data_IF_128672156212
#
_entry.id   IF_128672156212
#
_cell.length_a   1.000
_cell.length_b   1.000
_cell.length_c   1.000
_cell.angle_alpha   90.00
_cell.angle_beta   90.00
_cell.angle_gamma   90.00
#
_symmetry.space_group_name_H-M   'P 1'
#
loop_
_entity.id
_entity.type
_entity.pdbx_description
1 polymer ?
#
# COMPACT_ATOMS: atom_id res chain seq x y z
N UNK A 1 75.88 -15.51 8.48
CA UNK A 1 76.31 -14.97 7.72
C UNK A 1 74.80 -14.75 7.01
N UNK A 2 73.78 -14.24 7.67
CA UNK A 2 73.57 -13.01 8.06
C UNK A 2 72.51 -12.91 6.99
N UNK A 3 71.53 -11.99 6.91
CA UNK A 3 70.31 -11.45 8.10
C UNK A 3 69.11 -10.58 7.19
N UNK A 4 68.03 -10.90 7.85
CA UNK A 4 67.01 -9.83 8.53
C UNK A 4 66.36 -8.81 7.59
N UNK A 5 65.14 -8.87 7.73
CA UNK A 5 64.09 -8.63 8.50
C UNK A 5 62.96 -8.49 7.96
N UNK A 6 61.48 -8.75 7.97
CA UNK A 6 60.18 -8.57 9.21
C UNK A 6 59.81 -7.60 8.43
N UNK A 7 58.79 -7.37 8.11
CA UNK A 7 56.91 -7.31 9.04
C UNK A 7 56.47 -6.27 8.25
N UNK A 8 55.06 -7.03 8.02
CA UNK A 8 53.47 -6.38 9.06
C UNK A 8 52.08 -7.28 8.45
N UNK A 9 51.89 -7.56 9.63
CA UNK A 9 50.58 -8.02 9.58
C UNK A 9 49.67 -6.66 10.12
N UNK A 10 48.50 -6.75 9.38
CA UNK A 10 47.18 -5.56 9.38
C UNK A 10 46.54 -5.79 8.30
N UNK A 11 45.17 -6.28 8.02
CA UNK A 11 43.95 -5.57 8.74
C UNK A 11 43.10 -6.31 8.39
N UNK A 12 41.90 -6.30 9.04
CA UNK A 12 40.92 -6.98 8.79
C UNK A 12 39.99 -6.14 8.67
N UNK A 13 39.15 -5.80 7.57
CA UNK A 13 37.75 -4.75 6.92
C UNK A 13 37.04 -5.68 6.02
N UNK A 14 35.56 -5.90 6.61
CA UNK A 14 34.22 -6.09 6.55
C UNK A 14 34.31 -6.18 4.79
N UNK A 15 34.27 -7.42 4.07
CA UNK A 15 33.49 -7.30 3.22
C UNK A 15 32.16 -7.01 3.32
N UNK A 16 31.77 -6.06 2.77
CA UNK A 16 30.67 -5.21 2.31
C UNK A 16 29.81 -5.63 1.22
N UNK A 17 28.65 -6.25 1.57
CA UNK A 17 27.58 -6.93 0.54
C UNK A 17 27.92 -5.32 -1.18
N UNK A 18 28.73 -6.13 -1.58
CA UNK A 18 28.96 -4.83 -2.59
C UNK A 18 27.81 -6.09 -4.12
N UNK A 19 26.93 -5.75 -3.71
CA UNK A 19 25.99 -5.55 -5.24
C UNK A 19 26.74 -5.07 -6.26
N UNK A 20 27.86 -5.59 -6.49
CA UNK A 20 28.79 -5.33 -8.05
C UNK A 20 28.14 -6.02 -8.99
N UNK A 21 27.91 -4.47 -9.80
CA UNK A 21 27.56 -5.13 -11.47
C UNK A 21 27.93 -6.66 -11.93
N UNK A 22 27.57 -7.45 -12.05
CA UNK A 22 28.19 -8.63 -12.52
C UNK A 22 27.64 -8.61 -13.98
N UNK A 23 26.60 -7.39 -14.57
CA UNK A 23 26.43 -7.56 -15.72
C UNK A 23 27.31 -7.16 -17.06
N UNK A 24 29.01 -6.79 -16.21
CA UNK A 24 30.01 -6.33 -17.64
C UNK A 24 30.89 -7.93 -17.22
N UNK A 25 30.98 -8.59 -16.38
CA UNK A 25 31.47 -9.81 -16.14
C UNK A 25 30.94 -11.07 -17.17
N UNK A 26 29.45 -10.89 -18.19
CA UNK A 26 29.05 -11.31 -19.07
C UNK A 26 29.97 -11.39 -20.27
N UNK A 27 30.08 -13.00 -20.54
CA UNK A 27 31.19 -13.08 -22.23
C UNK A 27 30.76 -12.34 -23.32
N UNK A 28 31.10 -11.95 -23.98
CA UNK A 28 30.56 -10.82 -25.13
C UNK A 28 29.38 -11.23 -26.27
N UNK A 29 29.31 -12.84 -26.02
CA UNK A 29 28.14 -13.39 -26.63
C UNK A 29 27.21 -13.13 -25.93
N UNK A 30 26.73 -12.49 -24.89
CA UNK A 30 25.70 -12.12 -24.11
C UNK A 30 24.91 -10.84 -24.27
N UNK A 31 25.27 -9.96 -25.21
CA UNK A 31 25.37 -8.55 -25.27
C UNK A 31 23.26 -8.44 -25.04
N UNK A 32 22.24 -8.97 -26.05
CA UNK A 32 21.05 -8.41 -25.68
C UNK A 32 20.66 -9.33 -24.69
N UNK A 33 21.30 -10.34 -23.81
CA UNK A 33 20.81 -10.18 -22.27
C UNK A 33 21.65 -9.48 -21.40
N UNK A 34 22.47 -8.17 -21.92
CA UNK A 34 22.63 -7.30 -20.80
C UNK A 34 21.97 -6.16 -21.58
N UNK A 35 21.41 -5.97 -22.79
CA UNK A 35 20.93 -4.59 -22.51
C UNK A 35 18.85 -5.22 -22.49
N UNK A 36 18.85 -6.35 -22.31
CA UNK A 36 17.23 -6.58 -21.68
C UNK A 36 17.62 -6.29 -20.23
N UNK A 37 18.61 -6.93 -19.61
CA UNK A 37 18.29 -6.04 -18.39
C UNK A 37 18.99 -4.61 -17.65
N UNK A 38 19.62 -4.08 -18.89
CA UNK A 38 19.45 -2.78 -18.53
C UNK A 38 18.26 -2.06 -18.48
N UNK A 39 17.70 -2.53 -19.89
CA UNK A 39 16.23 -1.78 -19.73
C UNK A 39 15.50 -2.02 -18.93
N UNK A 40 15.22 -3.13 -18.56
CA UNK A 40 14.52 -3.44 -16.99
C UNK A 40 14.71 -2.70 -16.22
N UNK A 41 15.84 -2.26 -15.93
CA UNK A 41 16.83 -1.60 -14.55
C UNK A 41 16.21 -0.31 -15.21
N UNK A 42 16.07 0.25 -16.19
CA UNK A 42 16.04 2.04 -16.89
C UNK A 42 14.68 2.12 -16.10
N UNK A 43 13.77 0.91 -16.83
CA UNK A 43 12.59 1.10 -16.60
C UNK A 43 11.93 1.23 -14.87
N UNK A 44 12.03 0.02 -14.18
CA UNK A 44 12.46 0.13 -12.80
C UNK A 44 12.47 1.42 -12.19
N UNK A 45 13.55 1.99 -12.61
CA UNK A 45 14.07 3.38 -12.03
C UNK A 45 13.25 4.73 -12.40
N UNK A 46 12.73 4.82 -13.81
CA UNK A 46 11.97 5.54 -14.13
C UNK A 46 10.59 5.81 -13.31
N UNK A 47 10.33 4.38 -13.10
CA UNK A 47 8.88 4.29 -12.23
C UNK A 47 8.98 4.51 -10.73
N UNK A 48 10.47 3.89 -10.35
CA UNK A 48 10.49 4.52 -8.79
C UNK A 48 10.90 6.34 -8.56
N UNK A 49 11.16 6.83 -9.68
CA UNK A 49 11.67 8.70 -10.13
C UNK A 49 9.88 9.15 -10.39
N UNK A 50 9.24 8.45 -10.67
CA UNK A 50 7.73 9.06 -10.72
C UNK A 50 6.83 8.55 -9.43
N UNK A 51 6.79 7.77 -8.83
CA UNK A 51 6.55 7.45 -7.50
C UNK A 51 6.64 8.57 -6.64
N UNK A 52 8.17 9.03 -6.64
CA UNK A 52 8.92 10.03 -5.40
C UNK A 52 8.14 11.15 -6.03
N UNK A 53 7.92 11.58 -7.37
CA UNK A 53 7.18 12.48 -8.10
C UNK A 53 6.01 12.93 -7.41
N UNK A 54 5.01 11.62 -7.46
CA UNK A 54 3.61 11.55 -6.66
C UNK A 54 3.10 11.05 -5.26
N UNK A 55 4.65 11.22 -4.84
CA UNK A 55 4.05 11.11 -2.97
C UNK A 55 3.80 12.13 -2.34
N UNK A 56 2.77 12.24 -2.18
CA UNK A 56 2.15 13.06 -1.02
C UNK A 56 2.70 12.84 0.17
N UNK A 57 3.55 14.05 0.79
CA UNK A 57 3.59 13.55 2.30
C UNK A 57 2.64 14.25 2.94
N UNK A 58 1.92 12.97 3.20
CA UNK A 58 0.76 13.26 4.61
C UNK A 58 1.48 13.95 5.67
N UNK A 59 0.73 14.76 6.22
CA UNK A 59 1.68 15.30 7.82
C UNK A 59 1.54 13.72 8.46
N UNK A 60 3.02 13.55 9.41
CA UNK A 60 3.01 12.84 10.26
C UNK A 60 1.99 12.59 11.33
N UNK A 61 0.98 11.96 11.46
CA UNK A 61 -0.16 11.76 12.75
C UNK A 61 0.16 11.82 13.93
N UNK A 62 1.19 12.64 14.31
CA UNK A 62 1.52 13.01 15.43
C UNK A 62 1.54 14.18 16.14
N UNK A 63 0.64 14.66 15.96
CA UNK A 63 -0.20 15.95 16.38
C UNK A 63 -1.59 15.50 17.09
N UNK A 64 -2.01 14.35 17.24
CA UNK A 64 -2.53 14.21 18.58
C UNK A 64 -2.46 14.65 19.80
N UNK A 65 -2.79 15.78 19.98
CA UNK A 65 -2.79 16.84 21.04
C UNK A 65 -3.34 16.03 22.22
N UNK A 66 -2.41 15.37 23.33
CA UNK A 66 -3.39 15.07 24.54
C UNK A 66 -3.97 15.92 25.39
N UNK A 67 -5.46 16.19 24.69
CA UNK A 67 -6.29 16.91 25.81
C UNK A 67 -6.96 16.00 26.87
N UNK A 68 -5.78 15.82 27.42
CA UNK A 68 -6.11 15.64 29.48
C UNK A 68 -5.79 16.94 29.99
N UNK A 69 -6.61 17.50 29.98
CA UNK A 69 -6.84 19.07 31.01
C UNK A 69 -8.65 18.92 31.26
N UNK A 70 -8.84 18.87 32.69
CA UNK A 70 -10.06 19.23 33.33
C UNK A 70 -10.57 20.63 33.41
N UNK A 71 -11.97 20.72 33.22
CA UNK A 71 -13.10 21.90 33.62
C UNK A 71 -12.56 23.33 32.89
N UNK A 72 -14.08 23.66 32.77
CA UNK A 72 -14.23 24.96 32.84
C UNK A 72 -14.23 25.99 32.01
N UNK A 73 -14.65 26.75 30.89
CA UNK A 73 -15.07 28.00 30.68
C UNK A 73 -15.03 28.46 29.23
N UNK A 74 -16.41 29.30 28.96
CA UNK A 74 -16.70 29.78 27.71
C UNK A 74 -16.23 30.17 26.53
N UNK A 75 -16.26 30.81 25.86
CA UNK A 75 -16.68 31.62 24.55
C UNK A 75 -14.98 32.43 24.15
N UNK A 76 -15.21 32.48 22.45
CA UNK A 76 -15.64 33.88 21.87
C UNK A 76 -15.67 33.59 20.13
N UNK A 77 -16.37 33.85 19.59
CA UNK A 77 -16.31 33.97 18.34
C UNK A 77 -15.51 34.85 17.52
N UNK A 78 -14.99 34.37 16.53
CA UNK A 78 -15.27 35.08 14.97
C UNK A 78 -15.09 33.70 13.80
N UNK A 79 -15.85 34.53 12.62
CA UNK A 79 -15.95 33.54 11.52
C UNK A 79 -15.08 34.33 10.29
N UNK A 80 -14.17 33.77 9.74
CA UNK A 80 -13.81 34.48 8.26
C UNK A 80 -13.74 33.59 7.77
N UNK A 81 -13.65 33.95 6.08
CA UNK A 81 -13.13 33.50 5.12
C UNK A 81 -13.75 32.16 4.43
N UNK A 82 -14.99 31.76 4.05
CA UNK A 82 -15.55 31.39 2.58
C UNK A 82 -14.25 31.51 2.12
N UNK A 83 -13.37 31.00 0.98
CA UNK A 83 -11.81 30.38 0.30
C UNK A 83 -11.97 29.44 0.19
N UNK A 84 -12.67 28.69 -0.58
CA UNK A 84 -11.96 26.97 -1.38
C UNK A 84 -10.83 27.13 -1.96
N UNK A 85 -9.35 27.55 -1.75
CA UNK A 85 -8.86 27.86 -2.25
C UNK A 85 -7.47 26.42 -1.87
N UNK A 86 -7.19 25.96 -2.78
CA UNK A 86 -6.02 24.72 -3.11
C UNK A 86 -6.77 23.91 -2.91
N UNK A 87 -6.99 22.96 -3.78
CA UNK A 87 -6.74 21.38 -3.95
C UNK A 87 -5.20 21.90 -4.69
N UNK A 88 -3.94 20.57 -3.79
CA UNK A 88 -3.08 20.98 -3.56
C UNK A 88 -2.67 19.79 -4.73
N UNK A 89 -2.82 20.05 -6.01
CA UNK A 89 -2.16 19.26 -6.69
C UNK A 89 -0.94 18.25 -6.09
N UNK A 90 -0.45 17.84 -5.79
CA UNK A 90 0.89 16.96 -4.95
C UNK A 90 2.50 17.05 -5.99
N UNK A 91 1.81 17.65 -7.28
CA UNK A 91 2.79 17.85 -8.04
C UNK A 91 2.93 19.31 -9.25
N UNK A 92 4.04 19.78 -8.86
CA UNK A 92 4.35 21.07 -9.81
C UNK A 92 3.26 20.81 -11.62
N UNK A 93 2.86 21.89 -11.79
CA UNK A 93 2.20 21.84 -13.28
C UNK A 93 2.99 21.54 -13.75
N UNK A 94 4.50 21.95 -14.53
CA UNK A 94 4.96 21.22 -15.12
C UNK A 94 5.38 19.75 -15.07
N UNK A 95 5.21 19.16 -14.02
CA UNK A 95 5.43 17.61 -13.86
C UNK A 95 4.16 17.27 -14.23
N UNK A 96 3.08 17.61 -14.25
CA UNK A 96 2.19 17.24 -13.95
C UNK A 96 1.51 17.71 -15.81
N UNK A 97 2.02 18.41 -16.48
CA UNK A 97 1.85 18.60 -17.62
C UNK A 97 2.85 17.33 -18.45
N UNK A 98 3.82 17.53 -17.76
CA UNK A 98 4.62 16.18 -18.59
C UNK A 98 4.60 15.17 -18.59
N UNK A 99 3.67 14.61 -17.41
CA UNK A 99 3.13 13.41 -17.13
C UNK A 99 1.98 12.91 -18.02
N UNK A 100 1.35 13.90 -18.53
CA UNK A 100 0.12 14.10 -19.15
C UNK A 100 0.61 13.88 -20.79
N UNK A 101 1.22 14.99 -20.98
CA UNK A 101 1.57 15.05 -22.31
C UNK A 101 2.50 13.79 -23.47
N UNK A 102 3.24 12.82 -22.28
CA UNK A 102 3.92 11.71 -22.94
C UNK A 102 3.16 10.47 -22.28
N UNK A 103 1.60 10.91 -22.11
CA UNK A 103 0.74 9.69 -21.85
C UNK A 103 1.33 8.63 -20.24
N UNK A 104 2.30 9.38 -19.69
CA UNK A 104 2.51 8.49 -18.80
C UNK A 104 1.59 7.27 -17.92
N UNK A 105 0.23 8.07 -17.11
CA UNK A 105 0.04 6.98 -16.59
C UNK A 105 -0.79 6.09 -17.36
N UNK A 106 -0.97 5.72 -19.31
CA UNK A 106 -1.23 4.75 -19.85
C UNK A 106 0.00 3.90 -19.91
N UNK A 107 1.16 4.17 -19.94
CA UNK A 107 1.88 3.35 -20.00
C UNK A 107 2.51 2.69 -18.79
N UNK A 108 2.34 3.22 -17.74
CA UNK A 108 2.23 2.74 -16.43
C UNK A 108 1.16 1.50 -16.54
N UNK A 109 0.19 2.17 -16.67
CA UNK A 109 -0.93 0.93 -16.77
C UNK A 109 -0.44 -0.46 -17.64
N UNK A 110 -0.36 0.07 -18.83
CA UNK A 110 0.52 -1.02 -20.04
C UNK A 110 1.48 -1.70 -19.14
N UNK A 111 1.98 -1.48 -17.78
CA UNK A 111 3.73 -2.26 -17.31
C UNK A 111 3.56 -2.80 -16.10
N UNK A 112 1.91 -2.50 -15.36
CA UNK A 112 0.92 -3.34 -14.62
C UNK A 112 0.63 -4.66 -14.91
N UNK A 113 0.49 -5.33 -16.38
CA UNK A 113 0.34 -5.97 -16.51
C UNK A 113 1.44 -7.41 -16.92
N UNK A 114 0.63 -8.66 -16.26
CA UNK A 114 1.60 -9.87 -16.39
C UNK A 114 3.02 -9.64 -17.48
N UNK A 115 3.38 -10.18 -17.07
CA UNK A 115 5.01 -10.30 -18.42
C UNK A 115 3.95 -11.81 -19.66
N UNK A 116 4.48 -11.05 -20.88
CA UNK A 116 3.45 -11.99 -21.88
C UNK A 116 4.35 -13.40 -22.02
N UNK A 117 3.11 -14.44 -21.79
CA UNK A 117 3.76 -15.69 -21.98
C UNK A 117 4.83 -16.11 -22.70
N UNK A 118 4.46 -15.69 -23.81
CA UNK A 118 5.94 -15.78 -25.00
C UNK A 118 7.36 -15.63 -24.66
N UNK A 119 7.50 -14.27 -23.51
CA UNK A 119 8.63 -13.79 -23.41
C UNK A 119 9.43 -14.81 -22.10
N UNK A 120 8.18 -14.83 -21.01
CA UNK A 120 8.62 -15.76 -19.70
C UNK A 120 9.38 -17.16 -20.72
N UNK A 121 8.58 -17.72 -21.33
CA UNK A 121 8.43 -18.84 -22.07
C UNK A 121 9.99 -18.95 -22.74
N UNK A 122 10.66 -17.34 -23.31
CA UNK A 122 11.42 -17.29 -24.03
C UNK A 122 12.80 -18.11 -23.02
N UNK A 123 12.47 -17.24 -22.02
CA UNK A 123 13.77 -16.33 -20.94
C UNK A 123 13.53 -18.18 -20.09
N UNK A 124 12.69 -19.00 -20.11
CA UNK A 124 12.49 -19.97 -19.04
C UNK A 124 13.48 -20.87 -19.98
N UNK A 125 13.28 -21.63 -21.35
CA UNK A 125 14.10 -21.79 -22.38
C UNK A 125 15.91 -21.82 -21.66
N UNK A 126 16.00 -20.65 -21.97
CA UNK A 126 17.70 -20.10 -21.19
C UNK A 126 18.15 -19.96 -20.06
N UNK A 127 18.84 -20.89 -19.42
CA UNK A 127 19.03 -20.95 -17.65
C UNK A 127 19.71 -19.41 -17.51
N UNK A 128 20.19 -18.55 -18.07
CA UNK A 128 21.04 -17.52 -18.45
C UNK A 128 19.89 -16.34 -18.23
N UNK A 129 18.72 -16.62 -19.09
CA UNK A 129 17.71 -15.54 -19.07
C UNK A 129 16.98 -15.14 -18.10
N UNK A 130 16.74 -16.30 -17.18
CA UNK A 130 15.29 -16.75 -16.12
C UNK A 130 15.76 -15.39 -15.01
N UNK A 131 17.27 -14.72 -15.28
CA UNK A 131 17.18 -13.76 -13.99
C UNK A 131 15.96 -12.53 -14.46
N UNK A 132 15.59 -12.48 -15.92
CA UNK A 132 15.05 -11.19 -16.38
C UNK A 132 13.61 -11.46 -15.91
N UNK A 133 13.00 -12.93 -15.72
CA UNK A 133 11.77 -13.31 -15.07
C UNK A 133 11.69 -12.28 -13.66
N UNK A 134 12.51 -12.09 -13.34
CA UNK A 134 12.01 -11.92 -11.77
C UNK A 134 12.15 -10.60 -11.82
N UNK A 135 13.18 -10.44 -13.03
CA UNK A 135 13.10 -8.32 -13.45
C UNK A 135 11.94 -7.93 -14.17
N UNK A 136 11.44 -8.20 -14.88
CA UNK A 136 9.75 -8.47 -15.17
C UNK A 136 8.95 -8.11 -14.18
N UNK A 137 8.74 -9.33 -12.81
CA UNK A 137 7.74 -8.94 -12.21
C UNK A 137 8.10 -7.77 -11.49
N UNK A 138 9.35 -7.58 -11.24
CA UNK A 138 9.86 -5.99 -10.28
C UNK A 138 9.07 -5.26 -11.13
N UNK A 139 9.41 -5.13 -12.43
CA UNK A 139 8.53 -3.66 -12.99
C UNK A 139 7.41 -3.89 -13.20
N UNK A 140 6.49 -4.79 -13.14
CA UNK A 140 5.41 -4.94 -12.73
C UNK A 140 5.06 -4.75 -11.40
N UNK A 141 5.44 -5.07 -10.54
CA UNK A 141 5.26 -4.18 -8.65
C UNK A 141 5.81 -2.88 -8.79
N UNK A 142 6.84 -2.30 -9.82
CA UNK A 142 6.48 -0.58 -9.42
C UNK A 142 5.78 -0.41 -10.23
N UNK A 143 5.33 -0.70 -11.05
CA UNK A 143 4.02 -0.01 -11.92
C UNK A 143 2.82 0.30 -11.12
N UNK A 144 2.39 -1.04 -10.73
CA UNK A 144 1.29 -0.84 -9.58
C UNK A 144 1.40 0.36 -8.62
N UNK A 145 2.51 0.26 -7.76
CA UNK A 145 3.34 1.41 -6.95
C UNK A 145 2.84 2.72 -7.33
N UNK A 146 3.41 2.60 -8.84
CA UNK A 146 3.57 4.06 -9.89
C UNK A 146 2.11 4.77 -9.71
N UNK A 147 1.19 3.02 -10.03
CA UNK A 147 -0.18 3.79 -10.53
C UNK A 147 -1.03 4.12 -9.15
N UNK A 148 -1.05 3.20 -8.13
CA UNK A 148 -1.27 3.51 -7.05
C UNK A 148 -1.36 5.34 -6.16
N UNK A 149 0.27 5.96 -7.05
CA UNK A 149 0.61 7.51 -6.53
C UNK A 149 -0.17 8.26 -7.49
N UNK A 150 -0.33 8.03 -8.80
CA UNK A 150 -0.86 8.30 -9.69
C UNK A 150 -2.82 8.43 -9.73
N UNK A 151 -2.88 7.82 -8.88
CA UNK A 151 -4.28 7.45 -8.98
C UNK A 151 -4.61 8.91 -7.42
N UNK A 152 -3.47 8.62 -6.68
CA UNK A 152 -3.58 9.22 -5.28
C UNK A 152 -3.57 11.12 -5.66
N UNK A 153 -2.32 11.23 -6.64
CA UNK A 153 -1.71 12.56 -6.83
C UNK A 153 -2.96 13.25 -8.35
N UNK A 154 -3.49 12.67 -9.26
CA UNK A 154 -4.03 13.65 -10.08
C UNK A 154 -5.44 13.59 -9.97
N UNK A 155 -5.99 14.28 -10.96
CA UNK A 155 -7.37 14.49 -10.89
C UNK A 155 -7.92 13.35 -11.70
N UNK A 156 -9.47 13.00 -11.75
CA UNK A 156 -9.95 12.20 -12.18
C UNK A 156 -9.99 12.34 -13.70
N UNK A 157 -10.01 13.48 -13.72
CA UNK A 157 -10.64 13.91 -15.69
C UNK A 157 -9.38 13.76 -16.82
N UNK A 158 -8.36 13.85 -16.35
CA UNK A 158 -7.10 13.84 -16.78
C UNK A 158 -6.50 12.62 -16.59
N UNK A 159 -6.70 11.67 -15.98
CA UNK A 159 -6.94 10.34 -15.96
C UNK A 159 -7.68 10.16 -16.81
N UNK A 160 -8.44 10.34 -17.57
CA UNK A 160 -9.53 9.94 -18.86
C UNK A 160 -10.75 10.06 -18.13
N UNK A 161 -11.48 10.20 -17.29
CA UNK A 161 -12.49 10.77 -16.62
C UNK A 161 -13.07 9.11 -15.91
N UNK A 162 -14.48 8.97 -15.98
CA UNK A 162 -14.92 7.55 -15.70
C UNK A 162 -14.56 6.81 -16.50
N UNK A 163 -14.41 6.88 -17.67
CA UNK A 163 -14.02 5.55 -18.60
C UNK A 163 -12.23 5.31 -18.46
N UNK A 164 -11.48 6.34 -18.13
CA UNK A 164 -10.15 6.25 -17.90
C UNK A 164 -10.29 4.75 -16.38
N UNK A 165 -10.97 5.44 -15.33
CA UNK A 165 -11.28 4.53 -13.94
C UNK A 165 -11.83 3.22 -14.29
N UNK A 166 -12.75 3.19 -15.68
CA UNK A 166 -12.99 1.95 -15.42
C UNK A 166 -12.36 1.10 -16.73
N UNK A 167 -11.45 1.68 -17.16
CA UNK A 167 -10.30 0.94 -17.73
C UNK A 167 -9.44 -0.14 -16.86
N UNK A 168 -8.99 0.77 -15.96
CA UNK A 168 -8.44 0.75 -14.66
C UNK A 168 -8.54 -0.60 -13.86
N UNK A 169 -9.72 -0.36 -13.23
CA UNK A 169 -10.48 -1.38 -12.37
C UNK A 169 -10.60 -2.30 -13.52
N UNK A 170 -10.70 -2.71 -14.72
CA UNK A 170 -10.96 -3.93 -15.58
C UNK A 170 -9.37 -4.39 -15.91
N UNK A 171 -8.55 -3.75 -15.75
CA UNK A 171 -7.17 -4.14 -15.52
C UNK A 171 -6.50 -4.81 -14.13
N UNK A 172 -6.86 -4.03 -13.57
CA UNK A 172 -6.81 -4.62 -11.71
C UNK A 172 -7.38 -6.17 -11.85
N UNK A 173 -8.66 -5.73 -11.68
CA UNK A 173 -9.97 -7.00 -11.32
C UNK A 173 -8.69 -8.50 -12.64
N UNK A 174 -8.38 -8.19 -13.67
CA UNK A 174 -7.29 -9.06 -14.50
C UNK A 174 -6.49 -9.64 -13.84
N UNK A 175 -6.29 -8.57 -12.92
CA UNK A 175 -4.62 -9.75 -12.47
C UNK A 175 -4.82 -10.27 -11.42
N UNK A 176 -5.27 -9.35 -10.44
CA UNK A 176 -6.18 -10.29 -9.21
C UNK A 176 -6.80 -11.61 -9.31
N UNK A 177 -7.58 -11.73 -10.26
CA UNK A 177 -8.35 -12.49 -10.82
C UNK A 177 -8.34 -13.89 -11.89
N UNK A 178 -6.53 -13.60 -12.07
CA UNK A 178 -6.31 -14.18 -13.16
C UNK A 178 -5.18 -15.56 -12.67
N UNK A 179 -4.71 -15.46 -11.57
CA UNK A 179 -3.68 -16.99 -11.11
C UNK A 179 -3.74 -16.89 -9.35
N UNK A 180 -3.86 -17.92 -9.12
CA UNK A 180 -3.97 -18.43 -7.75
C UNK A 180 -2.26 -18.21 -7.12
N UNK A 181 -1.75 -18.63 -7.95
CA UNK A 181 -0.32 -18.71 -7.16
C UNK A 181 1.02 -17.08 -7.23
N UNK A 182 0.13 -16.15 -7.84
CA UNK A 182 0.11 -14.55 -7.85
C UNK A 182 0.42 -14.22 -6.77
N UNK A 183 -1.04 -14.67 -5.97
CA UNK A 183 -1.57 -14.34 -4.46
C UNK A 183 -0.67 -14.90 -4.08
N UNK A 184 0.54 -14.87 -3.89
CA UNK A 184 1.56 -15.53 -3.08
C UNK A 184 2.73 -14.88 -3.04
N UNK A 185 2.95 -13.86 -4.05
CA UNK A 185 4.04 -12.90 -3.71
C UNK A 185 3.39 -11.52 -2.94
N UNK A 186 4.23 -11.15 -1.98
CA UNK A 186 3.88 -10.57 -1.32
C UNK A 186 4.00 -8.96 -1.41
N UNK A 187 5.29 -8.58 -2.80
CA UNK A 187 5.75 -7.74 -2.87
C UNK A 187 4.50 -7.21 -4.13
N UNK A 188 3.75 -8.25 -4.87
CA UNK A 188 2.65 -8.04 -5.58
C UNK A 188 1.58 -7.66 -4.97
N UNK A 189 1.37 -8.32 -4.20
CA UNK A 189 -0.20 -8.32 -3.43
C UNK A 189 -0.41 -7.18 -2.72
N UNK A 190 0.91 -6.66 -2.16
CA UNK A 190 1.18 -5.45 -1.59
C UNK A 190 0.83 -4.19 -2.65
N UNK A 191 1.43 -4.25 -4.12
CA UNK A 191 1.41 -3.39 -4.45
C UNK A 191 0.14 -3.12 -5.66
N UNK A 192 -0.93 -4.39 -5.85
CA UNK A 192 -2.01 -4.49 -6.48
C UNK A 192 -3.19 -4.10 -5.38
N UNK A 193 -3.21 -4.33 -4.09
CA UNK A 193 -3.71 -4.10 -3.25
C UNK A 193 -3.90 -2.43 -2.76
N UNK A 194 -2.62 -1.96 -2.55
CA UNK A 194 -2.70 -0.41 -2.85
C UNK A 194 -3.31 -0.13 -3.89
N UNK A 195 -2.96 -0.07 -4.88
CA UNK A 195 -3.57 0.30 -6.52
C UNK A 195 -5.08 0.35 -6.11
N UNK A 196 -5.21 -0.92 -5.81
CA UNK A 196 -7.00 -1.27 -6.18
C UNK A 196 -7.67 -0.54 -4.63
N UNK A 197 -6.85 -0.28 -3.42
CA UNK A 197 -7.87 0.85 -2.60
C UNK A 197 -7.51 2.50 -3.41
N UNK A 198 -6.62 2.84 -3.96
CA UNK A 198 -6.55 4.34 -4.22
C UNK A 198 -8.12 3.93 -5.32
N UNK A 199 -7.95 3.27 -6.53
CA UNK A 199 -8.86 3.39 -7.14
C UNK A 199 -9.80 3.32 -6.31
N UNK A 200 -10.85 2.51 -6.20
CA UNK A 200 -12.00 1.96 -5.16
C UNK A 200 -12.41 3.57 -4.12
N UNK A 201 -11.40 4.68 -3.48
CA UNK A 201 -11.70 5.31 -3.20
C UNK A 201 -11.62 6.47 -3.96
N UNK A 202 -11.37 6.70 -5.02
CA UNK A 202 -11.30 8.09 -6.19
C UNK A 202 -13.43 7.51 -6.67
N UNK A 203 -13.08 6.09 -7.19
CA UNK A 203 -14.27 5.80 -7.68
C UNK A 203 -15.66 6.08 -6.13
N UNK A 204 -15.39 5.79 -5.27
CA UNK A 204 -16.63 5.79 -4.22
C UNK A 204 -16.77 7.16 -4.05
N UNK A 205 -15.48 8.54 -4.09
CA UNK A 205 -15.61 9.72 -3.80
C UNK A 205 -16.49 10.10 -4.61
N UNK A 206 -16.76 9.90 -6.16
CA UNK A 206 -17.04 10.32 -7.56
C UNK A 206 -18.38 9.64 -7.26
N UNK A 207 -19.06 8.62 -6.83
CA UNK A 207 -19.81 8.00 -7.21
C UNK A 207 -20.14 7.17 -8.38
N UNK A 208 -19.03 6.62 -8.71
CA UNK A 208 -18.87 5.57 -9.82
C UNK A 208 -18.92 4.40 -9.72
N UNK A 209 -19.69 3.71 -10.33
CA UNK A 209 -20.11 1.98 -9.85
C UNK A 209 -19.25 1.35 -9.96
N UNK A 210 -18.97 0.82 -9.07
CA UNK A 210 -17.27 -0.45 -8.86
C UNK A 210 -17.69 -1.02 -9.88
N UNK A 211 -16.60 -1.74 -10.69
CA UNK A 211 -16.20 -3.11 -11.68
C UNK A 211 -16.12 -3.96 -11.06
N UNK A 212 -16.17 -4.49 -9.85
CA UNK A 212 -15.99 -5.68 -9.07
C UNK A 212 -17.41 -5.84 -8.69
N UNK A 213 -17.45 -6.97 -8.09
CA UNK A 213 -18.68 -7.97 -7.26
C UNK A 213 -18.05 -7.56 -5.46
N UNK A 214 -18.82 -7.50 -4.99
CA UNK A 214 -18.22 -7.60 -3.21
C UNK A 214 -17.81 -8.94 -2.74
N UNK A 215 -18.22 -9.58 -3.43
CA UNK A 215 -17.81 -11.09 -3.41
C UNK A 215 -16.68 -11.55 -3.98
N UNK A 216 -16.05 -10.93 -5.23
CA UNK A 216 -14.78 -10.78 -5.21
C UNK A 216 -13.77 -10.17 -4.73
N UNK A 217 -14.47 -8.90 -4.78
CA UNK A 217 -13.07 -8.06 -3.64
C UNK A 217 -13.15 -8.66 -1.91
N UNK A 218 -14.15 -9.43 -1.45
CA UNK A 218 -14.46 -10.22 -0.40
C UNK A 218 -12.92 -11.44 -0.16
N UNK A 219 -13.34 -12.21 -1.46
CA UNK A 219 -12.48 -13.26 -1.93
C UNK A 219 -10.66 -12.35 -1.74
N UNK A 220 -10.38 -11.20 -2.13
CA UNK A 220 -9.20 -10.98 -2.17
C UNK A 220 -8.83 -10.80 -1.13
N UNK A 221 -9.93 -10.12 -0.26
CA UNK A 221 -9.31 -9.50 1.42
C UNK A 221 -9.27 -10.62 2.14
N UNK A 222 -9.99 -11.51 2.14
CA UNK A 222 -9.76 -13.06 2.68
C UNK A 222 -8.38 -13.60 3.01
N UNK A 223 -8.04 -13.57 1.25
CA UNK A 223 -6.55 -13.53 1.06
C UNK A 223 -5.49 -13.08 1.72
N UNK A 224 -5.34 -11.56 1.50
CA UNK A 224 -4.56 -10.80 1.87
C UNK A 224 -4.50 -10.57 3.50
N UNK A 225 -5.96 -10.64 4.10
CA UNK A 225 -5.79 -10.58 5.57
C UNK A 225 -4.73 -11.48 6.20
N UNK A 226 -4.41 -12.62 5.63
CA UNK A 226 -4.03 -14.06 5.92
C UNK A 226 -2.11 -13.69 5.73
N UNK A 227 -1.74 -12.76 5.16
CA UNK A 227 -0.13 -12.43 4.66
C UNK A 227 -0.20 -11.91 5.67
N UNK A 228 1.55 -12.19 6.09
CA UNK A 228 2.41 -11.80 7.80
C UNK A 228 2.74 -10.27 6.99
N UNK A 229 2.67 -9.68 5.96
CA UNK A 229 2.73 -8.01 5.66
C UNK A 229 1.83 -7.32 6.09
N UNK A 230 2.21 -6.50 6.86
CA UNK A 230 0.90 -5.57 8.10
C UNK A 230 0.12 -4.03 6.72
N UNK A 231 0.84 -4.06 5.77
CA UNK A 231 0.36 -3.11 4.71
C UNK A 231 -0.79 -4.01 4.00
N UNK A 232 0.10 -4.86 3.38
CA UNK A 232 -1.26 -5.72 2.40
C UNK A 232 -2.68 -5.91 3.69
N UNK A 233 -2.09 -6.20 5.04
CA UNK A 233 -3.63 -6.38 5.40
C UNK A 233 -4.03 -4.91 5.76
N UNK A 234 -3.74 -3.94 6.13
CA UNK A 234 -4.11 -2.87 6.13
C UNK A 234 -4.88 -2.24 4.81
N UNK A 235 -4.06 -2.63 3.41
CA UNK A 235 -5.00 -2.61 2.37
C UNK A 235 -6.62 -3.02 2.25
N UNK A 236 -6.37 -4.06 2.78
CA UNK A 236 -7.28 -4.84 2.66
C UNK A 236 -8.87 -4.52 3.14
N UNK A 237 -8.07 -4.32 4.39
CA UNK A 237 -9.28 -4.02 5.05
C UNK A 237 -9.72 -2.69 4.49
N UNK A 238 -9.00 -1.44 4.41
CA UNK A 238 -9.44 0.00 4.03
C UNK A 238 -10.03 -0.46 2.70
N UNK A 239 -10.23 -1.74 1.73
CA UNK A 239 -11.00 -1.92 0.66
C UNK A 239 -12.11 -2.14 0.84
N UNK A 240 -12.28 -2.99 2.01
CA UNK A 240 -13.38 -3.85 3.05
C UNK A 240 -14.04 -2.39 3.53
N UNK A 241 -13.78 -1.38 4.18
CA UNK A 241 -14.57 -0.31 4.32
C UNK A 241 -15.32 0.51 3.29
N UNK A 242 -14.51 0.78 2.28
CA UNK A 242 -14.62 1.75 0.97
C UNK A 242 -15.93 0.65 0.48
N UNK A 243 -15.65 -0.21 0.07
CA UNK A 243 -16.88 -1.22 -0.93
C UNK A 243 -18.16 -0.94 0.43
N UNK A 244 -17.97 -1.75 1.75
CA UNK A 244 -19.12 -1.94 2.88
C UNK A 244 -19.76 -0.58 2.38
N UNK A 245 -18.74 0.63 2.70
CA UNK A 245 -19.55 2.54 3.04
C UNK A 245 -20.39 2.53 1.51
N UNK A 246 -20.05 1.96 0.26
CA UNK A 246 -20.56 2.54 -0.27
C UNK A 246 -21.83 1.10 -1.00
N UNK A 247 -22.17 0.12 -0.27
CA UNK A 247 -22.63 -0.99 -0.28
C UNK A 247 -23.88 0.12 0.88
N UNK A 248 -23.79 0.21 2.06
CA UNK A 248 -25.03 0.84 2.95
C UNK A 248 -25.75 1.80 1.96
N UNK A 249 -25.39 1.89 0.99
CA UNK A 249 -26.16 3.21 0.54
C UNK A 249 -27.26 2.31 -0.92
N UNK A 250 -26.61 0.81 -1.15
CA UNK A 250 -27.58 0.38 -1.78
C UNK A 250 -28.69 -0.71 -1.30
N UNK A 251 -29.77 -0.64 -1.57
CA UNK A 251 -31.24 -1.29 -1.30
C UNK A 251 -30.28 -3.19 -1.29
N UNK A 252 -30.85 -3.62 -0.40
CA UNK A 252 -30.69 -4.85 -0.38
C UNK A 252 -29.12 -5.63 0.16
N UNK A 253 -28.33 -4.37 0.32
CA UNK A 253 -27.22 -5.47 0.71
C UNK A 253 -26.72 -5.93 2.14
N UNK A 254 -27.85 -5.86 2.86
CA UNK A 254 -27.66 -6.01 4.34
C UNK A 254 -26.85 -7.20 4.78
N UNK A 255 -27.15 -8.47 4.30
CA UNK A 255 -26.44 -9.78 4.15
C UNK A 255 -25.07 -9.59 3.94
N UNK A 256 -24.25 -9.03 2.66
CA UNK A 256 -22.90 -8.85 2.67
C UNK A 256 -22.42 -7.51 3.40
N UNK A 257 -23.18 -6.95 3.99
CA UNK A 257 -22.50 -5.78 4.99
C UNK A 257 -22.26 -6.69 6.56
N UNK A 258 -23.18 -7.70 6.25
CA UNK A 258 -22.84 -8.65 7.73
C UNK A 258 -22.01 -9.61 7.62
N UNK A 259 -21.86 -9.72 6.32
CA UNK A 259 -20.41 -10.10 6.08
C UNK A 259 -19.11 -9.60 5.98
N UNK A 260 -19.20 -8.51 6.21
CA UNK A 260 -17.97 -7.46 5.67
C UNK A 260 -17.39 -7.07 7.26
N UNK A 261 -19.04 -6.78 8.29
CA UNK A 261 -18.58 -6.27 9.55
C UNK A 261 -18.42 -7.53 10.35
N UNK A 262 -18.70 -8.84 10.10
CA UNK A 262 -18.20 -10.11 10.77
C UNK A 262 -16.33 -10.55 10.65
N UNK A 263 -16.62 -9.65 9.45
CA UNK A 263 -14.70 -9.79 9.23
C UNK A 263 -13.81 -9.03 9.76
N UNK A 264 -14.48 -7.67 9.65
CA UNK A 264 -13.53 -7.04 10.20
C UNK A 264 -13.92 -6.88 11.38
N UNK A 265 -14.88 -7.16 12.52
CA UNK A 265 -14.88 -7.48 13.93
C UNK A 265 -14.07 -8.66 14.72
N UNK A 266 -13.60 -9.69 13.69
CA UNK A 266 -12.91 -10.78 13.74
C UNK A 266 -11.11 -10.30 13.78
N UNK A 267 -10.83 -9.56 12.42
CA UNK A 267 -9.47 -9.03 12.44
C UNK A 267 -8.94 -7.90 13.92
N UNK A 268 -10.27 -6.99 14.15
CA UNK A 268 -10.18 -5.61 14.97
C UNK A 268 -9.59 -6.56 16.19
N UNK A 269 -10.54 -7.91 16.71
CA UNK A 269 -10.42 -8.45 18.21
C UNK A 269 -9.11 -9.32 17.98
N UNK A 270 -8.66 -10.01 16.95
CA UNK A 270 -7.63 -11.12 16.94
C UNK A 270 -6.51 -10.43 16.25
N UNK A 271 -6.08 -9.94 15.23
CA UNK A 271 -4.91 -9.51 14.77
C UNK A 271 -3.54 -9.11 15.63
N UNK A 272 -3.44 -10.14 15.59
CA UNK A 272 -1.76 -9.08 16.71
C UNK A 272 -1.12 -7.61 16.46
N UNK A 273 -1.51 -7.35 15.64
CA UNK A 273 -0.88 -5.90 15.15
C UNK A 273 -1.60 -4.96 15.38
N UNK A 274 -1.37 -3.36 16.39
CA UNK A 274 -2.66 -2.94 16.57
C UNK A 274 -3.12 -1.81 15.42
N UNK A 275 -1.68 -1.80 14.49
CA UNK A 275 -1.99 -1.00 13.54
C UNK A 275 -3.32 -1.56 12.24
N UNK A 276 -3.00 -3.11 12.32
CA UNK A 276 -4.09 -3.88 11.89
C UNK A 276 -5.71 -3.64 12.72
N UNK A 277 -5.76 -3.98 13.41
CA UNK A 277 -6.28 -3.23 14.56
C UNK A 277 -6.97 -2.22 13.98
N UNK A 278 -6.43 -1.18 14.75
CA UNK A 278 -6.87 0.03 14.10
C UNK A 278 -8.01 0.26 12.88
N UNK A 279 -7.51 -0.53 11.63
CA UNK A 279 -7.48 -0.12 10.60
C UNK A 279 -8.33 -0.69 10.30
N UNK A 280 -9.12 -2.07 10.90
CA UNK A 280 -9.93 -2.88 10.82
C UNK A 280 -11.05 -2.05 11.58
N UNK A 281 -10.97 -1.12 13.06
CA UNK A 281 -11.81 -0.55 13.57
C UNK A 281 -12.52 0.93 12.65
N UNK A 282 -11.70 1.61 11.84
CA UNK A 282 -11.88 2.32 11.25
C UNK A 282 -12.56 2.34 10.13
N UNK A 283 -12.33 1.23 9.37
CA UNK A 283 -13.37 0.36 8.49
C UNK A 283 -14.44 0.26 8.92
N UNK A 284 -14.56 0.05 10.06
CA UNK A 284 -16.20 -0.54 10.23
C UNK A 284 -16.94 0.38 10.97
N UNK A 285 -16.11 1.60 11.58
CA UNK A 285 -16.78 3.15 11.63
C UNK A 285 -17.28 3.44 10.15
N UNK A 286 -16.63 3.58 9.22
CA UNK A 286 -16.89 3.89 7.73
C UNK A 286 -18.08 3.25 7.35
N UNK A 287 -18.19 1.61 7.54
CA UNK A 287 -18.99 0.76 6.94
C UNK A 287 -20.58 0.97 7.62
N UNK A 288 -20.35 1.69 9.23
CA UNK A 288 -21.81 1.28 10.02
C UNK A 288 -21.94 3.06 10.31
N UNK A 289 -21.19 3.94 9.20
CA UNK A 289 -21.81 5.19 9.86
C UNK A 289 -22.95 5.79 9.66
N UNK A 290 -23.79 5.48 8.65
CA UNK A 290 -24.89 5.91 7.57
C UNK A 290 -26.05 4.67 6.73
N UNK A 291 -26.74 4.72 6.92
CA UNK A 291 -27.14 3.75 5.81
C UNK A 291 -28.34 2.59 6.64
N UNK A 292 -29.70 2.47 5.84
CA UNK A 292 -30.68 1.85 6.71
C UNK A 292 -30.31 0.10 6.50
N UNK A 293 -29.29 -0.20 5.91
CA UNK A 293 -29.09 -1.85 5.41
C UNK A 293 -27.85 -1.77 6.22
N UNK A 294 -26.68 -0.49 6.85
CA UNK A 294 -25.66 -0.62 7.25
C UNK A 294 -26.37 -0.69 8.89
N UNK A 295 -27.30 -0.33 9.58
CA UNK A 295 -28.00 -0.27 10.65
C UNK A 295 -29.15 -1.48 10.87
N UNK A 296 -29.54 -2.06 10.15
CA UNK A 296 -30.07 -3.25 9.72
C UNK A 296 -28.91 -4.54 9.81
N UNK A 297 -27.90 -4.34 9.21
CA UNK A 297 -26.62 -5.51 9.31
C UNK A 297 -26.02 -5.10 10.63
N UNK A 298 -25.87 -4.10 11.07
CA UNK A 298 -25.39 -3.36 12.39
C UNK A 298 -26.33 -4.45 13.58
N UNK A 299 -27.66 -4.69 13.81
CA UNK A 299 -28.26 -5.00 14.59
C UNK A 299 -28.14 -6.46 14.12
N UNK A 300 -27.92 -7.10 13.22
CA UNK A 300 -27.52 -8.19 13.71
C UNK A 300 -26.45 -8.98 13.75
N UNK A 301 -25.18 -8.34 13.43
CA UNK A 301 -23.84 -8.62 13.74
C UNK A 301 -23.74 -8.31 15.48
N UNK A 302 -24.39 -7.52 16.11
CA UNK A 302 -24.74 -7.39 17.47
C UNK A 302 -23.53 -6.20 18.06
N UNK A 303 -23.33 -5.18 16.66
CA UNK A 303 -21.79 -4.38 16.34
C UNK A 303 -21.61 -3.81 17.83
N UNK A 304 -22.73 -3.15 18.85
CA UNK A 304 -22.57 -2.43 19.67
C UNK A 304 -21.87 -3.07 20.72
N UNK A 305 -22.55 -4.17 20.95
CA UNK A 305 -22.04 -5.55 22.40
C UNK A 305 -20.67 -6.25 21.59
N UNK A 306 -20.22 -6.07 20.45
CA UNK A 306 -19.04 -6.84 20.54
C UNK A 306 -18.09 -5.70 20.42
N UNK A 307 -18.21 -4.65 20.01
CA UNK A 307 -17.28 -3.50 20.50
C UNK A 307 -17.26 -2.98 21.63
N UNK A 308 -18.16 -3.08 22.87
CA UNK A 308 -17.99 -2.45 24.09
C UNK A 308 -16.85 -3.98 24.98
N UNK A 309 -17.48 -5.09 24.34
CA UNK A 309 -16.01 -6.24 24.50
C UNK A 309 -14.80 -6.07 24.19
N UNK A 310 -14.70 -5.11 22.40
CA UNK A 310 -13.13 -5.51 22.39
C UNK A 310 -12.72 -3.86 23.05
N UNK A 311 -13.49 -2.97 23.23
CA UNK A 311 -12.69 -1.81 24.09
C UNK A 311 -11.36 -2.02 25.46
N UNK A 312 -11.84 -2.93 25.97
CA UNK A 312 -10.65 -3.57 27.49
C UNK A 312 -9.76 -4.36 26.45
N UNK A 313 -10.01 -5.09 25.17
CA UNK A 313 -8.84 -5.48 24.51
C UNK A 313 -8.06 -4.73 23.84
N UNK A 314 -8.94 -3.35 23.18
CA UNK A 314 -8.05 -2.50 22.69
C UNK A 314 -7.20 -1.87 23.14
N UNK A 315 -7.76 -1.16 24.91
CA UNK A 315 -6.90 -0.84 25.97
C UNK A 315 -5.82 -1.38 26.52
N UNK A 316 -5.39 -2.76 26.69
CA UNK A 316 -4.53 -3.57 26.93
C UNK A 316 -3.55 -3.43 25.90
N UNK A 317 -4.17 -3.55 24.57
CA UNK A 317 -2.52 -3.73 23.69
C UNK A 317 -2.31 -2.51 23.23
N UNK A 318 -2.88 -1.37 23.26
CA UNK A 318 -2.42 0.13 23.46
C UNK A 318 -1.37 0.85 24.13
N UNK A 319 -1.68 -0.36 25.84
CA UNK A 319 -1.08 0.03 27.19
C UNK A 319 0.66 -0.56 26.90
N UNK A 320 0.38 -2.11 26.33
CA UNK A 320 1.51 -2.57 26.18
C UNK A 320 2.59 -1.78 25.31
N UNK A 321 2.30 -1.90 24.01
CA UNK A 321 3.50 -0.70 23.53
C UNK A 321 3.71 0.36 23.99
N UNK A 322 3.11 1.30 24.53
CA UNK A 322 3.31 2.66 25.49
C UNK A 322 4.61 1.92 26.41
N UNK A 323 4.22 0.97 27.02
CA UNK A 323 5.46 -0.02 28.07
C UNK A 323 6.42 0.43 27.22
N UNK A 324 6.66 -0.65 26.05
CA UNK A 324 7.67 -0.98 25.69
C UNK A 324 8.24 -0.43 24.66
N UNK A 325 7.52 0.68 24.04
CA UNK A 325 8.22 1.89 24.08
C UNK A 325 8.73 2.85 24.92
N UNK A 326 8.00 3.04 26.14
CA UNK A 326 9.46 3.97 27.60
C UNK A 326 10.26 2.98 27.82
N UNK A 327 9.92 1.12 27.70
CA UNK A 327 11.78 0.51 28.15
C UNK A 327 12.57 0.77 27.16
N UNK A 328 11.85 0.98 26.02
CA UNK A 328 12.94 0.86 24.67
C UNK A 328 13.66 2.26 24.45
N UNK A 329 13.09 3.63 25.26
CA UNK A 329 13.81 4.28 25.35
C UNK A 329 14.56 5.03 26.79
N UNK A 330 13.84 3.81 27.82
CA UNK A 330 15.45 3.98 28.89
C UNK A 330 16.15 3.12 28.43
N UNK A 331 16.49 2.30 27.33
CA UNK A 331 17.40 1.15 26.96
C UNK A 331 18.92 2.23 26.42
N UNK A 332 18.55 3.66 25.87
CA UNK A 332 19.80 4.25 25.33
C UNK A 332 20.13 5.55 26.12
N UNK A 333 19.83 5.42 26.86
CA UNK A 333 21.14 6.16 28.23
C UNK A 333 22.05 4.74 29.16
N UNK A 334 23.03 4.52 28.92
CA UNK A 334 24.03 4.14 29.81
C UNK A 334 24.83 3.40 28.58
N UNK A 335 26.04 4.67 27.90
CA UNK A 335 27.27 4.38 27.55
C UNK A 335 27.96 6.08 27.76
N UNK A 336 28.31 6.15 28.96
CA UNK A 336 29.79 6.98 28.92
C UNK A 336 30.43 7.61 30.24
N UNK A 337 30.60 6.10 31.20
CA UNK A 337 31.30 7.23 32.54
C UNK A 337 32.57 5.83 32.30
N UNK A 338 33.50 5.97 32.01
CA UNK A 338 34.53 5.05 32.25
C UNK A 338 36.19 6.11 31.91
N UNK A 339 36.43 7.57 32.04
CA UNK A 339 37.66 7.65 32.42
C UNK A 339 37.92 9.00 33.00
#
# INVERSE_FOLDING_TARGET
MEEEMEEERMNRGKMGNQDEDISDLLPRGKEELRKAAALLLAQQTSLEVIVNMCCSEDPSDDEWEETSSSDESEACADGVGEGGLQSPLCLSAEVYSALIHHNVPQKVLKKAEFPRPAAVDACQRNASWRSLIRKMHRVQCRALTCLHNILAAMDTESLGGTAGLQTVAQQLASLVFSSAEVVKEEEFLEAVTSALRSLLQIMASKNIPQCMSPQQLMSVCEAATRCDVVSVRVNALAILGITGSTLAKETGSSDTLQMIGTALLSVASKDPNLVVCGEALDALFDVFADGDEAEKAARNIRLLTSLKALQPVFKAKSCVRRAEGTTARSSCVCWTTSR
#
